data_IF_993703983660
#
_entry.id   IF_993703983660
#
_cell.length_a   1.000
_cell.length_b   1.000
_cell.length_c   1.000
_cell.angle_alpha   90.00
_cell.angle_beta   90.00
_cell.angle_gamma   90.00
#
_symmetry.space_group_name_H-M   'P 1'
#
loop_
_entity.id
_entity.type
_entity.pdbx_description
1 polymer ?
#
# COMPACT_ATOMS: atom_id res chain seq x y z
N UNK A 1 -23.04 -1.03 2.09
CA UNK A 1 -24.17 -1.39 1.50
C UNK A 1 -24.37 -0.82 0.22
N UNK A 2 -24.14 0.82 -0.01
CA UNK A 2 -24.17 1.57 -1.07
C UNK A 2 -23.67 0.60 -2.20
N UNK A 3 -22.42 0.14 -2.29
CA UNK A 3 -21.71 -1.14 -3.35
C UNK A 3 -22.10 -2.11 -3.56
N UNK A 4 -22.97 -2.71 -2.45
CA UNK A 4 -23.17 -4.21 -2.92
C UNK A 4 -24.98 -3.77 -3.66
N UNK A 5 -25.61 -3.07 -3.02
CA UNK A 5 -27.08 -2.62 -3.34
C UNK A 5 -26.77 -2.11 -5.51
N UNK A 6 -25.42 -1.46 -5.58
CA UNK A 6 -25.05 -1.38 -7.05
C UNK A 6 -24.35 -2.44 -8.12
N UNK A 7 -24.41 -3.35 -7.50
CA UNK A 7 -23.56 -4.35 -7.93
C UNK A 7 -22.17 -3.69 -8.33
N UNK A 8 -21.61 -3.14 -7.58
CA UNK A 8 -20.11 -2.32 -8.35
C UNK A 8 -19.15 -2.40 -6.76
N UNK A 9 -17.73 -2.88 -7.36
CA UNK A 9 -16.61 -2.93 -6.33
C UNK A 9 -16.36 -1.33 -5.89
N UNK A 10 -15.72 -0.98 -4.79
CA UNK A 10 -15.17 0.33 -4.23
C UNK A 10 -14.63 1.21 -5.37
N UNK A 11 -14.04 0.69 -5.59
CA UNK A 11 -13.22 1.14 -7.16
C UNK A 11 -13.96 1.76 -7.95
N UNK A 12 -15.05 0.75 -8.40
CA UNK A 12 -15.86 1.14 -9.73
C UNK A 12 -16.75 2.33 -9.25
N UNK A 13 -16.96 2.99 -8.51
CA UNK A 13 -17.71 4.21 -8.03
C UNK A 13 -17.37 5.27 -8.39
N UNK A 14 -18.32 6.15 -8.96
CA UNK A 14 -18.11 7.37 -9.94
C UNK A 14 -17.82 8.37 -8.32
N UNK A 15 -16.93 9.69 -9.21
CA UNK A 15 -17.34 10.82 -7.84
C UNK A 15 -18.17 11.56 -7.26
N UNK A 16 -19.52 11.52 -8.47
CA UNK A 16 -20.40 11.89 -8.01
C UNK A 16 -21.17 10.62 -6.86
N UNK A 17 -20.79 9.58 -6.79
CA UNK A 17 -21.48 8.35 -5.94
C UNK A 17 -20.86 8.63 -4.70
N UNK A 18 -19.40 8.52 -4.71
CA UNK A 18 -18.74 8.96 -3.60
C UNK A 18 -19.11 10.40 -2.74
N UNK A 19 -19.11 11.48 -3.32
CA UNK A 19 -19.57 12.74 -3.20
C UNK A 19 -21.20 11.96 -2.12
N UNK A 20 -21.82 11.37 -3.12
CA UNK A 20 -23.45 11.29 -1.93
C UNK A 20 -23.52 10.49 -1.08
N UNK A 21 -22.07 9.74 -0.43
CA UNK A 21 -21.43 9.13 0.90
C UNK A 21 -21.24 10.06 1.75
N UNK A 22 -20.30 11.31 1.19
CA UNK A 22 -19.25 11.75 2.13
C UNK A 22 -19.00 13.09 1.25
N UNK A 23 -19.23 14.28 1.28
CA UNK A 23 -18.69 15.75 0.61
C UNK A 23 -16.93 15.66 0.73
N UNK A 24 -16.45 15.02 1.53
CA UNK A 24 -14.74 14.43 1.86
C UNK A 24 -14.14 14.01 1.00
N UNK A 25 -15.31 12.90 0.35
CA UNK A 25 -14.74 11.57 -0.96
C UNK A 25 -14.21 12.80 -1.88
N UNK A 26 -13.33 13.56 -1.75
CA UNK A 26 -13.04 14.07 -2.91
C UNK A 26 -12.18 12.70 -3.89
N UNK A 27 -12.54 13.40 -5.53
CA UNK A 27 -11.57 12.27 -6.40
C UNK A 27 -10.33 11.70 -5.85
N UNK A 28 -9.52 12.58 -5.50
CA UNK A 28 -8.37 11.90 -4.82
C UNK A 28 -7.92 10.66 -4.09
N UNK A 29 -9.45 10.27 -3.59
CA UNK A 29 -9.24 8.97 -2.85
C UNK A 29 -9.24 7.76 -3.72
N UNK A 30 -9.38 8.40 -5.08
CA UNK A 30 -9.87 6.73 -6.57
C UNK A 30 -7.90 6.48 -5.79
N UNK A 31 -6.97 7.22 -6.16
CA UNK A 31 -5.73 6.94 -5.67
C UNK A 31 -5.53 5.67 -4.82
N UNK A 32 -6.61 5.46 -4.08
CA UNK A 32 -6.21 4.31 -2.97
C UNK A 32 -7.38 3.44 -2.81
N UNK A 33 -8.41 3.41 -3.64
CA UNK A 33 -9.23 2.57 -3.56
C UNK A 33 -9.17 1.19 -5.17
N UNK A 34 -8.08 0.87 -5.09
CA UNK A 34 -7.59 0.12 -5.86
C UNK A 34 -6.12 -0.71 -5.23
N UNK A 35 -5.90 -2.28 -5.26
CA UNK A 35 -4.44 -2.51 -4.61
C UNK A 35 -3.50 -1.96 -4.52
N UNK A 36 -2.93 -1.62 -5.85
CA UNK A 36 -1.19 -1.07 -6.16
C UNK A 36 -0.92 0.35 -5.25
N UNK A 37 -2.51 1.30 -5.11
CA UNK A 37 -2.53 2.48 -4.41
C UNK A 37 -2.65 2.38 -3.06
N UNK A 38 -3.26 1.41 -2.73
CA UNK A 38 -3.38 0.78 -1.39
C UNK A 38 -2.04 0.60 -0.31
N UNK A 39 -1.40 -0.41 -1.44
CA UNK A 39 0.16 -0.25 -1.06
C UNK A 39 0.52 0.71 -0.88
N UNK A 40 1.09 1.47 -1.90
CA UNK A 40 2.06 2.31 -2.31
C UNK A 40 1.46 3.44 -0.78
N UNK A 41 0.54 3.40 -0.14
CA UNK A 41 -0.26 4.59 0.81
C UNK A 41 0.82 3.60 2.06
N UNK A 42 1.13 2.64 2.18
CA UNK A 42 1.45 2.44 3.43
C UNK A 42 3.02 2.74 3.40
N UNK A 43 3.66 4.14 3.46
CA UNK A 43 4.64 4.43 3.06
C UNK A 43 5.74 4.56 4.64
N UNK A 44 5.09 4.24 5.73
CA UNK A 44 5.47 4.32 7.18
C UNK A 44 6.47 3.46 6.99
N UNK A 45 7.70 3.66 8.41
CA UNK A 45 9.09 2.87 8.26
C UNK A 45 8.24 1.49 8.87
N UNK A 46 8.36 0.40 8.24
CA UNK A 46 8.14 -1.03 8.28
C UNK A 46 6.93 -1.37 7.41
N UNK A 47 6.51 -0.18 6.99
CA UNK A 47 5.16 -0.51 5.83
C UNK A 47 5.31 -1.36 4.67
N UNK A 48 4.53 -1.44 3.82
CA UNK A 48 4.03 -2.85 3.21
C UNK A 48 4.63 -1.89 1.93
N UNK A 49 4.60 -0.49 1.31
CA UNK A 49 4.80 0.10 -0.09
C UNK A 49 6.00 -0.40 -0.15
N UNK A 50 5.71 -0.81 -1.92
CA UNK A 50 6.84 -1.56 -2.82
C UNK A 50 8.24 -1.06 -2.44
N UNK A 51 8.49 0.47 -2.42
CA UNK A 51 9.75 0.94 -2.01
C UNK A 51 10.40 0.58 -0.70
N UNK A 52 9.56 0.37 0.69
CA UNK A 52 9.68 0.14 1.82
C UNK A 52 10.19 -1.19 2.05
N UNK A 53 9.38 -2.04 1.10
CA UNK A 53 9.82 -3.44 0.90
C UNK A 53 11.28 -3.54 0.13
N UNK A 54 11.47 -2.74 -0.18
CA UNK A 54 12.80 -2.51 -0.86
C UNK A 54 14.09 -1.92 -0.35
N UNK A 55 13.58 -1.36 0.79
CA UNK A 55 14.39 -0.52 1.62
C UNK A 55 15.05 -1.57 2.98
N UNK A 56 14.00 -2.35 3.02
CA UNK A 56 13.52 -3.23 4.12
C UNK A 56 14.96 -4.54 3.52
N UNK A 57 14.48 -4.87 2.11
CA UNK A 57 15.31 -5.84 1.87
C UNK A 57 17.22 -5.57 1.36
N UNK A 58 17.12 -4.19 1.27
CA UNK A 58 18.74 -4.12 1.01
C UNK A 58 19.14 -3.89 2.20
N UNK A 59 18.85 -3.86 3.73
CA UNK A 59 18.86 -3.74 4.95
C UNK A 59 19.11 -5.30 5.67
N UNK A 60 18.17 -6.12 5.12
CA UNK A 60 18.13 -7.36 5.49
C UNK A 60 19.87 -8.04 4.68
N UNK A 61 19.91 -7.87 3.53
CA UNK A 61 21.10 -8.16 3.09
C UNK A 61 22.18 -7.85 3.43
N UNK A 62 22.47 -6.55 3.76
CA UNK A 62 23.73 -6.22 4.81
C UNK A 62 23.85 -7.16 5.82
N UNK A 63 22.29 -7.31 6.57
CA UNK A 63 22.30 -7.89 7.67
C UNK A 63 23.44 -9.36 7.78
N UNK A 64 22.58 -10.08 6.88
CA UNK A 64 22.96 -11.62 6.13
C UNK A 64 24.09 -11.43 6.15
N UNK A 65 24.63 -10.67 4.90
CA UNK A 65 26.22 -10.32 4.78
C UNK A 65 27.23 -10.69 6.03
N UNK A 66 26.62 -9.78 7.08
CA UNK A 66 27.87 -9.85 7.99
C UNK A 66 27.43 -10.63 9.08
N UNK A 67 26.42 -11.58 9.14
CA UNK A 67 26.29 -12.92 9.88
C UNK A 67 27.05 -13.74 9.24
N UNK A 68 27.09 -13.78 8.18
CA UNK A 68 27.70 -14.51 6.95
C UNK A 68 29.40 -15.03 7.13
N UNK A 69 29.73 -13.63 7.13
CA UNK A 69 31.53 -13.37 7.48
C UNK A 69 31.60 -13.73 9.25
N UNK A 70 30.70 -13.68 9.74
CA UNK A 70 31.38 -13.68 10.64
C UNK A 70 31.16 -15.65 11.23
N UNK A 71 30.33 -15.44 10.71
CA UNK A 71 30.02 -17.34 11.13
C UNK A 71 31.15 -18.24 10.26
N UNK A 72 31.63 -17.20 8.77
CA UNK A 72 32.82 -18.22 8.56
C UNK A 72 34.23 -18.03 8.73
N UNK A 73 34.04 -17.30 9.96
CA UNK A 73 35.53 -16.93 10.85
C UNK A 73 36.44 -16.34 10.07
N UNK A 74 35.88 -15.20 9.43
CA UNK A 74 36.90 -14.34 8.78
C UNK A 74 36.40 -12.55 9.41
#
# INVERSE_FOLDING_TARGET
>A
VWCQVNDKDLGDLTDEELAKVSPHLTPDVRDVLNVPGALAARKAPGGTAPDRVRDQLAALRETVDAQAAWASGS
#
